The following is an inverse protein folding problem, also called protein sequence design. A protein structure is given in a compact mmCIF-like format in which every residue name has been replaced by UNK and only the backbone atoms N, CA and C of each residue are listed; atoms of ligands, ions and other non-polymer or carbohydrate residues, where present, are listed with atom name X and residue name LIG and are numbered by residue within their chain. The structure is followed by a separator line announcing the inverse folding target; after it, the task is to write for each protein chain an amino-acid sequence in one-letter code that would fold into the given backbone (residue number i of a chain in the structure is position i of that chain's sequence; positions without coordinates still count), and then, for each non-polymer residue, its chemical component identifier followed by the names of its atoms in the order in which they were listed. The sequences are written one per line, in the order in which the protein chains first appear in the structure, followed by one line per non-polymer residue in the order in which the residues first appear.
data_IF_042255715334
#
_entry.id   IF_042255715334
#
_cell.length_a   1.000
_cell.length_b   1.000
_cell.length_c   1.000
_cell.angle_alpha   90.00
_cell.angle_beta   90.00
_cell.angle_gamma   90.00
#
_symmetry.space_group_name_H-M   'P 1'
#
loop_
_entity.id
_entity.type
_entity.pdbx_description
1 polymer ?
#
# COMPACT_ATOMS: atom_id res chain seq x y z
N UNK A 1 -7.14 26.94 5.17
CA UNK A 1 -7.46 25.56 5.20
C UNK A 1 -7.58 25.03 3.99
N UNK A 2 -6.91 24.08 3.66
CA UNK A 2 -7.67 23.21 2.27
C UNK A 2 -8.02 21.54 2.30
N UNK A 3 -9.05 21.73 1.66
CA UNK A 3 -9.09 19.85 1.79
C UNK A 3 -8.96 19.21 0.38
N UNK A 4 -8.49 17.93 0.11
CA UNK A 4 -8.18 17.34 -0.67
C UNK A 4 -9.92 16.34 -0.80
N UNK A 5 -10.26 16.29 -1.87
CA UNK A 5 -11.41 15.69 -2.55
C UNK A 5 -11.40 14.48 -3.60
N UNK A 6 -11.30 13.14 -3.82
CA UNK A 6 -11.66 12.04 -4.49
C UNK A 6 -12.97 11.69 -4.53
N UNK A 7 -13.10 10.95 -5.54
CA UNK A 7 -14.64 10.66 -6.14
C UNK A 7 -15.15 9.54 -5.24
N UNK A 8 -16.67 9.81 -4.86
CA UNK A 8 -16.72 8.78 -3.66
C UNK A 8 -16.96 7.04 -4.34
N UNK A 9 -16.72 6.32 -3.68
CA UNK A 9 -16.96 5.01 -3.86
C UNK A 9 -18.07 4.68 -2.77
N UNK A 10 -19.32 3.86 -3.47
CA UNK A 10 -19.91 3.50 -2.77
C UNK A 10 -20.44 1.95 -2.23
N UNK A 11 -21.19 1.34 -1.82
CA UNK A 11 -21.29 -0.07 -1.35
C UNK A 11 -20.06 -1.24 -1.82
N UNK A 12 -18.60 -0.71 -1.17
CA UNK A 12 -17.04 -0.96 -1.27
C UNK A 12 -17.07 -1.87 -0.21
N UNK A 13 -16.39 -3.00 -0.04
CA UNK A 13 -15.76 -3.41 0.97
C UNK A 13 -14.37 -2.88 1.35
N UNK A 14 -13.87 -3.10 2.03
CA UNK A 14 -12.52 -2.36 2.52
C UNK A 14 -11.76 -3.33 2.88
N UNK A 15 -10.35 -3.69 2.10
CA UNK A 15 -9.38 -4.38 2.77
C UNK A 15 -8.46 -3.88 2.71
N UNK A 16 -7.63 -3.60 4.03
CA UNK A 16 -5.88 -3.63 4.16
C UNK A 16 -4.79 -4.38 3.91
N UNK A 17 -4.06 -4.12 2.90
CA UNK A 17 -2.76 -5.23 2.78
C UNK A 17 -1.91 -4.92 3.64
N UNK A 18 -1.70 -3.44 4.02
CA UNK A 18 -0.62 -3.29 4.71
C UNK A 18 -0.65 -2.12 5.90
N UNK A 19 -0.27 -2.15 6.84
CA UNK A 19 -0.25 -1.24 8.15
C UNK A 19 0.82 -0.29 7.81
N UNK A 20 1.03 0.78 8.77
CA UNK A 20 2.22 1.64 8.47
C UNK A 20 3.70 0.83 8.39
N UNK A 21 3.70 0.29 9.75
CA UNK A 21 5.19 -0.28 10.21
C UNK A 21 4.64 -2.42 10.18
N UNK A 22 3.40 -2.81 9.56
CA UNK A 22 3.62 -4.28 8.97
C UNK A 22 2.87 -4.30 8.04
N UNK A 23 3.17 -5.65 7.71
CA UNK A 23 3.66 -6.04 6.09
C UNK A 23 3.54 -7.17 5.85
N UNK A 24 2.24 -8.29 6.06
CA UNK A 24 1.93 -9.47 6.12
C UNK A 24 2.09 -9.84 4.71
N UNK A 25 2.49 -11.12 4.54
CA UNK A 25 2.43 -11.88 3.59
C UNK A 25 1.07 -12.66 3.25
N UNK A 26 0.45 -12.08 2.17
CA UNK A 26 -0.56 -13.10 1.43
C UNK A 26 -0.86 -14.28 0.46
N UNK A 27 -1.28 -15.07 0.24
CA UNK A 27 -1.54 -16.37 0.08
C UNK A 27 -2.20 -16.36 -1.06
N UNK A 28 -3.64 -15.40 -0.90
CA UNK A 28 -4.15 -15.46 -1.93
C UNK A 28 -3.89 -14.32 -3.24
N UNK A 29 -4.03 -14.82 -4.19
CA UNK A 29 -3.97 -14.16 -5.38
C UNK A 29 -3.64 -12.87 -5.67
N UNK A 30 -4.95 -11.93 -5.31
CA UNK A 30 -5.01 -10.89 -5.09
C UNK A 30 -3.72 -9.85 -3.68
N UNK A 31 -3.73 -10.22 -2.44
CA UNK A 31 -3.01 -9.80 -2.13
C UNK A 31 -1.51 -10.47 -2.24
N UNK A 32 -0.96 -11.73 -2.81
CA UNK A 32 -0.26 -11.81 -3.32
C UNK A 32 0.70 -10.82 -4.38
N UNK A 33 -0.17 -10.48 -5.45
CA UNK A 33 -0.26 -9.50 -6.51
C UNK A 33 0.64 -7.89 -5.96
N UNK A 34 -0.23 -7.57 -4.87
CA UNK A 34 -0.22 -6.63 -3.98
C UNK A 34 1.20 -6.56 -3.61
N UNK A 35 1.22 -7.47 -2.87
CA UNK A 35 2.39 -7.95 -2.04
C UNK A 35 3.78 -8.11 -3.15
N UNK A 36 3.52 -8.37 -4.57
CA UNK A 36 5.05 -7.93 -5.73
C UNK A 36 4.36 -6.85 -6.29
N UNK A 37 3.42 -6.34 -6.13
CA UNK A 37 3.71 -4.83 -6.28
C UNK A 37 3.97 -3.93 -5.45
N UNK A 38 4.26 -4.02 -4.07
CA UNK A 38 5.15 -3.08 -3.00
C UNK A 38 6.70 -4.03 -3.20
N UNK A 39 6.86 -4.61 -3.29
CA UNK A 39 8.37 -5.69 -3.70
C UNK A 39 8.76 -4.97 -4.98
N UNK A 40 7.93 -4.52 -5.85
CA UNK A 40 8.58 -4.02 -7.63
C UNK A 40 8.76 -2.83 -7.06
N UNK A 41 8.26 -2.08 -6.32
CA UNK A 41 8.09 -0.79 -6.10
C UNK A 41 9.25 -0.62 -5.23
N UNK A 42 9.92 -0.91 -4.34
CA UNK A 42 11.22 -1.45 -3.43
C UNK A 42 12.06 -1.48 -4.31
N UNK A 43 12.28 -2.39 -5.20
CA UNK A 43 13.55 -2.28 -6.29
C UNK A 43 13.67 -1.71 -7.47
N UNK A 44 12.49 -1.32 -7.77
CA UNK A 44 12.55 -0.34 -8.75
C UNK A 44 12.88 0.92 -8.88
N UNK A 45 12.50 1.45 -7.35
CA UNK A 45 13.24 2.80 -6.93
C UNK A 45 14.65 2.39 -6.48
N UNK A 46 15.23 2.02 -6.45
CA UNK A 46 16.39 1.20 -6.01
C UNK A 46 17.01 1.05 -4.28
N UNK A 47 15.73 0.71 -3.57
CA UNK A 47 15.53 0.18 -2.44
C UNK A 47 15.52 1.68 -2.02
N UNK A 48 15.08 2.48 -2.44
CA UNK A 48 15.13 3.78 -1.57
C UNK A 48 13.61 4.34 -1.33
N UNK A 49 12.57 3.25 -2.05
CA UNK A 49 11.23 3.75 -1.47
C UNK A 49 9.95 2.47 -0.91
N UNK A 50 9.85 2.67 -0.51
CA UNK A 50 8.71 1.58 -0.30
C UNK A 50 7.28 1.86 -0.31
N UNK A 51 6.00 1.45 -0.79
CA UNK A 51 4.97 1.61 -0.05
C UNK A 51 4.28 1.01 0.93
N UNK A 52 3.61 1.39 2.12
CA UNK A 52 2.84 1.56 3.33
C UNK A 52 1.65 1.40 3.59
N UNK A 53 0.76 1.23 4.22
CA UNK A 53 -0.45 1.57 4.69
C UNK A 53 -1.68 0.99 3.16
N UNK A 54 -0.96 -0.28 2.43
CA UNK A 54 -1.96 -0.22 1.61
C UNK A 54 -3.36 -0.61 1.48
N UNK A 55 -3.82 -0.31 1.22
CA UNK A 55 -5.37 -0.35 1.60
C UNK A 55 -6.47 -0.24 -0.16
N UNK A 56 -7.36 -1.17 -0.26
CA UNK A 56 -8.31 -1.16 -1.30
C UNK A 56 -9.99 -0.81 -1.36
N UNK A 57 -10.32 -0.11 -1.71
CA UNK A 57 -11.78 -0.17 -1.75
C UNK A 57 -11.65 -1.31 -3.28
N UNK A 58 -12.72 -2.31 -2.54
CA UNK A 58 -13.54 -3.90 -3.72
C UNK A 58 -14.75 -3.49 -4.04
N UNK A 59 -14.87 -4.00 -5.19
CA UNK A 59 -16.52 -3.73 -5.39
C UNK A 59 -16.51 -4.68 -6.50
N UNK A 60 -17.46 -5.91 -5.69
CA UNK A 60 -18.26 -6.77 -6.44
C UNK A 60 -19.20 -6.44 -7.53
N UNK A 61 -19.19 -6.28 -8.77
CA UNK A 61 -20.58 -6.20 -9.91
C UNK A 61 -20.16 -7.61 -10.42
N UNK A 62 -21.36 -7.83 -10.96
CA UNK A 62 -21.84 -8.58 -11.22
C UNK A 62 -20.78 -9.43 -12.91
N UNK A 63 -20.28 -8.28 -13.08
CA UNK A 63 -19.28 -8.30 -14.58
C UNK A 63 -17.93 -7.83 -14.45
N UNK A 64 -17.59 -7.37 -12.96
CA UNK A 64 -16.26 -6.95 -12.79
C UNK A 64 -15.68 -7.02 -11.43
N UNK A 65 -14.96 -7.67 -11.14
CA UNK A 65 -14.15 -7.56 -9.81
C UNK A 65 -13.25 -6.45 -10.21
N UNK A 66 -13.49 -5.04 -9.10
CA UNK A 66 -13.10 -4.00 -9.62
C UNK A 66 -11.95 -3.81 -7.81
N UNK A 67 -10.60 -4.06 -7.86
CA UNK A 67 -9.85 -3.61 -6.71
C UNK A 67 -9.23 -2.01 -7.03
N UNK A 68 -9.61 -0.85 -6.55
CA UNK A 68 -9.39 0.39 -6.06
C UNK A 68 -8.00 0.52 -4.97
N UNK A 69 -6.73 0.86 -5.19
CA UNK A 69 -6.00 1.23 -4.00
C UNK A 69 -6.33 2.42 -3.94
N UNK A 70 -6.38 2.78 -2.80
CA UNK A 70 -6.32 4.37 -2.18
C UNK A 70 -5.41 5.10 -0.97
N UNK A 71 -4.95 6.18 -0.71
CA UNK A 71 -4.80 6.35 0.56
C UNK A 71 -3.41 5.77 0.59
N UNK A 72 -2.62 5.54 -0.26
CA UNK A 72 -1.10 4.67 0.03
C UNK A 72 -0.14 5.96 0.40
N UNK A 73 0.38 4.85 1.56
CA UNK A 73 1.62 6.07 2.13
C UNK A 73 2.70 5.19 1.31
N UNK A 74 4.17 5.81 1.61
CA UNK A 74 5.43 5.20 1.16
C UNK A 74 6.19 5.65 2.82
N UNK A 75 7.57 4.65 2.42
CA UNK A 75 8.51 5.41 3.05
C UNK A 75 9.69 5.71 2.31
N UNK A 76 10.25 6.57 2.58
CA UNK A 76 11.05 7.08 1.59
C UNK A 76 12.58 7.37 2.69
N UNK A 77 14.40 6.68 2.04
CA UNK A 77 14.96 7.21 3.06
C UNK A 77 15.40 8.61 3.76
N UNK A 78 15.17 9.65 2.93
CA UNK A 78 14.97 10.59 4.14
C UNK A 78 13.71 11.44 4.94
N UNK A 79 12.65 9.94 4.79
CA UNK A 79 11.13 10.59 5.47
C UNK A 79 10.17 11.58 5.26
N UNK A 80 10.78 11.88 3.45
CA UNK A 80 10.31 13.05 3.27
C UNK A 80 8.81 12.77 2.43
N UNK A 81 8.57 12.02 1.93
CA UNK A 81 7.12 11.30 1.65
C UNK A 81 6.21 11.79 1.71
N UNK A 82 5.73 12.52 2.66
CA UNK A 82 4.40 12.74 3.74
C UNK A 82 4.39 12.31 5.27
N UNK A 83 3.62 12.69 5.74
CA UNK A 83 2.64 11.97 6.86
C UNK A 83 2.69 10.83 7.27
N UNK A 84 3.39 9.98 7.87
CA UNK A 84 3.40 8.64 8.58
C UNK A 84 4.72 8.11 7.36
N UNK A 85 6.09 9.02 7.10
CA UNK A 85 6.65 8.41 6.31
C UNK A 85 7.76 8.14 8.05
N UNK A 86 8.14 7.07 8.02
CA UNK A 86 9.22 6.28 8.72
C UNK A 86 10.59 6.12 8.61
N UNK A 87 10.93 6.69 7.21
CA UNK A 87 12.24 7.12 7.15
C UNK A 87 13.01 5.66 6.21
N UNK A 88 14.06 5.40 6.99
CA UNK A 88 14.80 4.11 6.69
C UNK A 88 14.46 3.00 7.95
N UNK A 89 13.77 3.65 8.94
CA UNK A 89 12.97 2.49 9.82
C UNK A 89 11.96 1.31 9.03
N UNK A 90 10.99 2.73 8.38
CA UNK A 90 9.80 2.20 7.67
C UNK A 90 10.06 0.81 6.30
N UNK A 91 11.62 1.56 5.78
CA UNK A 91 11.77 0.59 4.94
C UNK A 91 11.96 -0.50 5.35
N UNK A 92 13.07 -0.81 6.55
CA UNK A 92 13.33 -1.67 7.06
C UNK A 92 13.08 -2.85 7.69
N UNK A 93 11.50 -2.14 8.57
CA UNK A 93 10.32 -3.05 8.87
C UNK A 93 9.84 -4.08 7.77
N UNK A 94 9.81 -3.38 6.54
CA UNK A 94 9.23 -4.04 5.35
C UNK A 94 10.45 -4.90 5.02
N UNK A 95 11.67 -4.74 4.81
CA UNK A 95 12.74 -5.89 4.56
C UNK A 95 12.64 -7.22 4.95
N UNK A 96 12.82 -6.79 7.11
CA UNK A 96 12.17 -7.70 7.48
C UNK A 96 11.17 -8.67 8.08
N UNK A 97 9.99 -7.89 7.29
CA UNK A 97 8.77 -8.97 7.21
C UNK A 97 8.38 -9.60 6.16
N UNK A 98 9.25 -8.91 5.06
CA UNK A 98 8.67 -9.27 3.81
C UNK A 98 9.18 -11.00 3.50
N UNK A 99 8.93 -11.81 2.73
CA UNK A 99 9.26 -13.06 2.09
C UNK A 99 8.89 -13.11 0.76
#
# INVERSE_FOLDING_TARGET
ITWLIERERGDVQLRKYSGTLDHPSYSDKQGATINLFQHYVYLFSEKTLVLADIQASESHDKHSHTCILFDLMSHTINGESGAGDHGEQGIKSFVDQHK
#
